data_IF_249933285409
#
_entry.id   IF_249933285409
#
_cell.length_a   1.000
_cell.length_b   1.000
_cell.length_c   1.000
_cell.angle_alpha   90.00
_cell.angle_beta   90.00
_cell.angle_gamma   90.00
#
_symmetry.space_group_name_H-M   'P 1'
#
loop_
_entity.id
_entity.type
_entity.pdbx_description
1 polymer ?
#
# COMPACT_ATOMS: atom_id res chain seq x y z
N UNK A 1 6.85 58.16 -50.28
CA UNK A 1 7.38 56.82 -50.76
C UNK A 1 7.95 55.60 -49.48
N UNK A 2 6.39 55.70 -48.26
CA UNK A 2 7.48 54.77 -47.35
C UNK A 2 6.76 53.05 -47.75
N UNK A 3 8.07 52.39 -48.33
CA UNK A 3 7.40 50.79 -48.59
C UNK A 3 7.40 49.91 -46.52
N UNK A 4 5.93 49.73 -46.27
CA UNK A 4 5.63 49.05 -45.01
C UNK A 4 6.07 47.91 -45.05
N UNK A 5 6.90 47.17 -44.92
CA UNK A 5 7.90 45.71 -44.41
C UNK A 5 6.94 45.19 -43.42
N UNK A 6 6.32 44.15 -43.82
CA UNK A 6 5.36 43.18 -42.91
C UNK A 6 5.92 42.80 -42.02
N UNK A 7 6.80 42.89 -40.84
CA UNK A 7 7.06 42.13 -40.13
C UNK A 7 5.89 41.30 -39.75
N UNK A 8 6.28 39.76 -40.36
CA UNK A 8 5.32 38.27 -39.75
C UNK A 8 5.53 38.15 -38.18
N UNK A 9 5.13 38.50 -37.38
CA UNK A 9 5.46 37.94 -36.04
C UNK A 9 4.63 36.71 -35.97
N UNK A 10 5.76 35.73 -35.01
CA UNK A 10 4.94 34.80 -34.63
C UNK A 10 4.29 34.97 -33.44
N UNK A 11 3.38 35.02 -33.78
CA UNK A 11 2.08 35.61 -32.75
C UNK A 11 2.03 33.82 -31.90
N UNK A 12 2.63 33.66 -30.89
CA UNK A 12 1.77 32.91 -29.44
C UNK A 12 1.04 32.12 -30.30
N UNK A 13 1.30 31.00 -30.44
CA UNK A 13 0.81 29.43 -30.29
C UNK A 13 0.63 29.06 -29.28
N UNK A 14 -0.28 29.73 -28.47
CA UNK A 14 -0.56 29.34 -27.29
C UNK A 14 -2.03 28.26 -27.31
N UNK A 15 -1.93 27.66 -28.00
CA UNK A 15 -2.63 26.17 -28.01
C UNK A 15 -2.95 25.85 -26.56
N UNK A 16 -3.76 26.22 -25.97
CA UNK A 16 -4.18 25.34 -24.40
C UNK A 16 -3.89 23.86 -24.31
N UNK A 17 -2.82 24.12 -23.93
CA UNK A 17 -2.34 22.95 -23.57
C UNK A 17 -3.44 22.55 -22.37
N UNK A 18 -4.72 21.42 -22.41
CA UNK A 18 -5.43 20.81 -21.89
C UNK A 18 -5.02 20.52 -20.46
N UNK A 19 -5.34 21.06 -19.55
CA UNK A 19 -5.28 20.93 -17.96
C UNK A 19 -5.46 19.06 -18.25
N UNK A 20 -4.75 18.08 -18.16
CA UNK A 20 -5.04 16.87 -17.80
C UNK A 20 -5.67 16.57 -16.16
N UNK A 21 -6.71 16.06 -16.14
CA UNK A 21 -7.65 15.69 -15.05
C UNK A 21 -7.21 15.22 -13.82
N UNK A 22 -5.98 15.24 -13.59
CA UNK A 22 -4.73 14.67 -12.90
C UNK A 22 -4.97 15.90 -11.27
N UNK A 23 -5.31 16.68 -11.28
CA UNK A 23 -5.05 17.73 -10.18
C UNK A 23 -5.84 17.60 -9.19
N UNK A 24 -6.99 16.66 -8.90
CA UNK A 24 -8.70 16.65 -8.30
C UNK A 24 -8.04 15.06 -7.41
N UNK A 25 -7.54 15.43 -6.05
CA UNK A 25 -7.58 14.98 -4.86
C UNK A 25 -8.60 14.15 -4.43
N UNK A 26 -8.93 13.26 -4.54
CA UNK A 26 -10.08 12.05 -4.12
C UNK A 26 -9.90 11.74 -2.36
N UNK A 27 -11.21 12.19 -1.79
CA UNK A 27 -11.41 12.42 -0.39
C UNK A 27 -12.79 11.20 -0.02
N UNK A 28 -13.32 10.58 -1.00
CA UNK A 28 -14.26 9.69 -0.02
C UNK A 28 -13.55 8.26 0.09
N UNK A 29 -14.16 7.21 0.78
CA UNK A 29 -13.67 5.97 0.90
C UNK A 29 -13.27 5.39 -0.35
N UNK A 30 -11.56 5.54 -0.44
CA UNK A 30 -11.28 4.63 -1.71
C UNK A 30 -11.87 3.69 -2.16
N UNK A 31 -12.19 2.68 -1.38
CA UNK A 31 -11.96 1.01 -1.50
C UNK A 31 -13.96 1.25 -2.43
N UNK A 32 -14.76 2.29 -2.31
CA UNK A 32 -15.61 2.54 -3.11
C UNK A 32 -15.52 3.34 -4.61
N UNK A 33 -14.27 3.91 -4.50
CA UNK A 33 -14.11 4.48 -5.98
C UNK A 33 -13.73 3.77 -6.89
N UNK A 34 -14.56 4.08 -8.39
CA UNK A 34 -14.34 3.46 -9.37
C UNK A 34 -12.83 3.19 -9.63
N UNK A 35 -12.27 4.22 -9.35
CA UNK A 35 -10.53 4.36 -9.88
C UNK A 35 -10.18 3.20 -9.42
N UNK A 36 -10.24 2.92 -7.77
CA UNK A 36 -9.78 1.96 -7.36
C UNK A 36 -9.89 0.82 -7.49
N UNK A 37 -11.44 0.50 -8.21
CA UNK A 37 -11.49 -0.80 -8.86
C UNK A 37 -10.76 -0.75 -10.01
N UNK A 38 -10.71 -0.16 -10.51
CA UNK A 38 -10.23 -0.13 -12.27
C UNK A 38 -8.50 -0.61 -12.09
N UNK A 39 -7.98 0.00 -10.68
CA UNK A 39 -6.96 0.23 -10.58
C UNK A 39 -5.95 -1.22 -10.26
N UNK A 40 -7.28 -1.93 -9.41
CA UNK A 40 -7.20 -3.34 -8.78
C UNK A 40 -7.50 -3.98 -9.85
N UNK A 41 -7.91 -4.57 -10.79
CA UNK A 41 -8.56 -5.12 -11.85
C UNK A 41 -7.14 -4.84 -12.83
N UNK A 42 -6.37 -3.76 -12.98
CA UNK A 42 -5.16 -3.76 -13.60
C UNK A 42 -4.37 -4.27 -13.10
N UNK A 43 -4.02 -4.70 -11.62
CA UNK A 43 -3.41 -5.21 -10.71
C UNK A 43 -3.32 -6.92 -11.29
N UNK A 44 -4.74 -7.26 -11.08
CA UNK A 44 -4.84 -8.54 -11.39
C UNK A 44 -5.26 -9.34 -12.89
N UNK A 45 -5.39 -8.34 -13.87
CA UNK A 45 -5.79 -8.88 -15.12
C UNK A 45 -3.91 -8.44 -15.89
N UNK A 46 -3.54 -7.22 -15.78
CA UNK A 46 -2.43 -6.57 -17.22
C UNK A 46 -1.47 -6.99 -16.33
N UNK A 47 -1.42 -6.33 -15.50
CA UNK A 47 0.06 -6.30 -14.58
C UNK A 47 0.65 -7.68 -14.32
N UNK A 48 2.15 -7.79 -14.81
CA UNK A 48 2.57 -8.78 -14.68
C UNK A 48 3.90 -8.31 -13.25
N UNK A 49 3.56 -9.74 -12.29
CA UNK A 49 3.71 -9.70 -10.87
C UNK A 49 5.78 -9.99 -10.86
N UNK A 50 6.72 -9.12 -10.62
CA UNK A 50 8.09 -9.75 -10.83
C UNK A 50 8.02 -11.09 -9.88
N UNK A 51 8.72 -12.36 -9.87
CA UNK A 51 9.45 -13.33 -9.54
C UNK A 51 10.37 -13.01 -8.06
N UNK A 52 9.76 -12.86 -6.84
CA UNK A 52 10.82 -12.87 -5.83
C UNK A 52 10.49 -13.88 -5.09
N UNK A 53 11.82 -14.04 -4.06
CA UNK A 53 11.75 -15.21 -2.88
C UNK A 53 10.86 -15.13 -1.60
N UNK A 54 10.88 -13.68 -1.80
CA UNK A 54 9.90 -13.13 -0.35
C UNK A 54 9.23 -11.55 -1.05
N UNK A 55 7.69 -11.87 -0.35
CA UNK A 55 7.06 -11.01 -0.35
C UNK A 55 6.59 -10.62 0.89
N UNK A 56 6.75 -9.00 0.61
CA UNK A 56 6.52 -8.14 2.19
C UNK A 56 5.27 -7.34 1.96
N UNK A 57 4.37 -7.85 3.00
CA UNK A 57 3.19 -7.03 3.06
C UNK A 57 3.06 -5.57 4.11
N UNK A 58 2.84 -4.12 3.54
CA UNK A 58 3.19 -3.29 4.12
C UNK A 58 1.55 -2.66 4.40
N UNK A 59 1.23 -1.84 4.92
CA UNK A 59 0.29 -1.10 5.07
C UNK A 59 0.05 0.23 4.36
N UNK A 60 -0.78 0.62 3.56
CA UNK A 60 -0.81 2.15 2.74
C UNK A 60 -0.75 3.07 3.95
N UNK A 61 0.15 4.38 3.53
CA UNK A 61 -0.15 5.62 4.68
C UNK A 61 -0.82 6.29 3.88
N UNK A 62 -0.82 7.51 4.98
CA UNK A 62 -1.56 9.07 4.94
C UNK A 62 -0.79 9.95 3.98
N UNK A 63 0.22 9.79 3.94
CA UNK A 63 1.28 10.83 3.05
C UNK A 63 1.92 10.02 1.81
N UNK A 64 1.80 10.38 0.62
CA UNK A 64 1.82 9.96 -0.56
C UNK A 64 2.83 10.43 -1.24
N UNK A 65 3.77 9.73 -1.91
CA UNK A 65 3.85 8.51 -2.36
C UNK A 65 4.63 8.16 -1.01
N UNK A 66 3.67 6.80 -0.85
CA UNK A 66 3.85 6.32 0.46
C UNK A 66 5.20 5.97 0.70
N UNK A 67 6.40 5.61 -0.19
CA UNK A 67 7.76 5.79 0.44
C UNK A 67 8.41 6.89 0.62
N UNK A 68 7.92 8.18 0.73
CA UNK A 68 8.15 9.48 1.31
C UNK A 68 7.15 9.49 2.51
N UNK A 69 6.61 8.50 3.16
CA UNK A 69 5.90 8.39 4.55
C UNK A 69 7.01 8.38 5.55
N UNK A 70 7.07 8.97 6.81
CA UNK A 70 7.53 8.29 7.75
C UNK A 70 8.02 7.29 8.42
N UNK A 71 6.71 6.40 8.32
CA UNK A 71 6.78 5.00 8.49
C UNK A 71 6.78 3.91 7.49
N UNK A 72 6.80 4.08 6.39
CA UNK A 72 7.45 3.38 5.27
C UNK A 72 9.11 3.50 4.90
N UNK A 73 9.55 5.09 5.73
CA UNK A 73 10.90 5.02 5.43
C UNK A 73 11.41 4.11 6.67
N UNK A 74 10.70 4.06 7.86
CA UNK A 74 11.29 3.10 8.97
C UNK A 74 11.35 1.58 8.83
N UNK A 75 10.01 1.36 7.75
CA UNK A 75 9.95 0.22 7.38
C UNK A 75 11.26 -0.51 6.06
N UNK A 76 11.42 0.50 5.30
CA UNK A 76 12.10 0.24 4.61
C UNK A 76 13.32 0.16 5.05
N UNK A 77 14.06 1.05 5.61
CA UNK A 77 15.13 1.07 6.44
C UNK A 77 15.55 -0.19 7.30
N UNK A 78 14.54 -0.74 7.92
CA UNK A 78 14.79 -2.18 8.66
C UNK A 78 14.32 -3.55 7.96
N UNK A 79 14.01 -3.50 6.52
CA UNK A 79 13.61 -4.59 5.38
C UNK A 79 15.36 -4.66 4.79
N UNK A 80 16.12 -3.26 4.58
CA UNK A 80 16.90 -3.17 3.96
C UNK A 80 18.50 -3.37 4.67
N UNK A 81 18.18 -3.43 6.15
CA UNK A 81 19.29 -4.27 7.37
C UNK A 81 19.45 -5.52 6.91
N UNK A 82 18.25 -6.19 6.66
CA UNK A 82 18.35 -7.86 6.67
C UNK A 82 18.15 -9.00 5.57
N UNK A 83 17.52 -7.81 4.65
CA UNK A 83 17.38 -8.23 2.86
C UNK A 83 17.84 -7.50 1.80
N UNK A 84 18.61 -7.92 0.73
CA UNK A 84 19.03 -7.69 -0.13
C UNK A 84 17.59 -7.04 -1.20
N UNK A 85 17.80 -6.11 -1.69
CA UNK A 85 17.04 -5.62 -2.62
C UNK A 85 16.15 -6.17 -3.42
N UNK A 86 16.89 -7.68 -4.53
CA UNK A 86 16.61 -8.19 -5.57
C UNK A 86 15.56 -9.85 -4.86
N UNK A 87 15.86 -9.86 -3.32
CA UNK A 87 15.36 -11.36 -2.99
C UNK A 87 13.76 -10.65 -2.45
N UNK A 88 13.39 -9.80 -2.23
CA UNK A 88 11.98 -9.07 -2.05
C UNK A 88 10.99 -8.42 -3.12
N UNK A 89 9.64 -8.58 -3.13
CA UNK A 89 9.40 -7.61 -3.66
C UNK A 89 8.14 -7.15 -2.42
N UNK A 90 8.08 -5.62 -2.56
CA UNK A 90 7.27 -4.94 -1.45
C UNK A 90 5.50 -4.65 -1.98
N UNK A 91 4.88 -4.93 -1.36
CA UNK A 91 3.54 -4.86 -1.55
C UNK A 91 2.63 -4.12 -0.30
N UNK A 92 2.30 -2.76 -0.84
CA UNK A 92 1.33 -1.77 0.06
C UNK A 92 -0.24 -2.62 -0.14
N UNK A 93 -0.38 -2.44 1.21
CA UNK A 93 -2.15 -2.69 1.03
C UNK A 93 -2.78 -1.80 2.36
N UNK A 94 -3.99 -1.63 2.11
CA UNK A 94 -5.15 -1.06 2.87
C UNK A 94 -6.04 -0.09 2.23
N UNK A 95 -6.55 1.06 2.51
CA UNK A 95 -7.86 1.30 2.29
C UNK A 95 -7.53 1.84 0.48
N UNK A 96 -6.46 1.74 -0.11
CA UNK A 96 -6.42 1.71 -1.22
C UNK A 96 -5.89 0.62 -2.07
N UNK A 97 -6.75 -0.52 -1.38
CA UNK A 97 -6.76 -1.65 -2.65
C UNK A 97 -5.46 -2.41 -1.62
N UNK A 98 -4.98 -3.40 -2.89
CA UNK A 98 -3.30 -4.21 -3.08
C UNK A 98 -2.64 -3.60 -4.13
N UNK A 99 -1.20 -3.18 -3.44
CA UNK A 99 -0.75 -2.62 -4.41
C UNK A 99 0.42 -3.15 -4.77
N UNK A 100 1.92 -3.25 -5.76
CA UNK A 100 2.95 -3.51 -6.11
C UNK A 100 3.17 -2.45 -5.66
N UNK A 101 4.97 -1.91 -5.04
CA UNK A 101 5.20 -0.61 -3.96
C UNK A 101 5.56 0.06 -5.33
N UNK A 102 6.41 -0.50 -6.62
CA UNK A 102 6.56 0.35 -7.79
C UNK A 102 5.42 1.01 -8.64
N UNK A 103 4.41 0.65 -7.89
CA UNK A 103 3.23 1.60 -8.93
C UNK A 103 2.73 2.31 -8.15
N UNK A 104 3.45 3.05 -6.88
CA UNK A 104 2.52 3.89 -5.96
C UNK A 104 2.05 5.17 -6.40
N UNK A 105 3.15 5.79 -7.61
CA UNK A 105 3.07 7.12 -8.12
C UNK A 105 1.83 7.01 -8.92
N UNK A 106 1.41 5.84 -10.06
CA UNK A 106 0.20 5.58 -10.02
C UNK A 106 -1.20 6.08 -9.92
N UNK A 107 -1.79 7.33 -10.88
CA UNK A 107 -3.07 7.35 -10.47
C UNK A 107 -4.10 5.73 -10.23
N UNK A 108 -4.96 5.83 -9.04
CA UNK A 108 -4.91 6.69 -7.98
C UNK A 108 -4.29 6.50 -6.58
N UNK A 109 -3.20 6.00 -6.61
CA UNK A 109 -2.61 6.27 -5.51
C UNK A 109 -1.60 7.11 -4.51
N UNK A 110 -1.07 7.96 -5.71
CA UNK A 110 -0.81 9.22 -5.44
C UNK A 110 -1.55 10.41 -5.03
N UNK A 111 -3.19 10.02 -5.46
CA UNK A 111 -3.85 11.30 -5.43
C UNK A 111 -5.38 11.12 -4.73
N UNK A 112 -4.88 10.67 -3.40
CA UNK A 112 -6.09 10.86 -2.57
C UNK A 112 -5.75 10.43 -0.91
N UNK A 113 -6.90 11.02 0.12
CA UNK A 113 -6.87 11.32 0.76
C UNK A 113 -7.51 10.93 1.70
N UNK A 114 -7.40 9.81 2.50
CA UNK A 114 -8.36 8.77 3.34
C UNK A 114 -7.72 8.45 4.32
N UNK A 115 -8.73 8.83 5.62
CA UNK A 115 -8.07 7.80 6.93
C UNK A 115 -9.35 6.94 7.34
N UNK A 116 -8.76 5.84 7.53
CA UNK A 116 -10.03 4.88 8.09
C UNK A 116 -10.34 4.97 9.36
N UNK A 117 -9.27 5.31 10.07
CA UNK A 117 -9.19 5.58 11.66
C UNK A 117 -10.06 6.47 12.02
N UNK A 118 -10.26 7.78 11.36
CA UNK A 118 -10.82 8.46 11.95
C UNK A 118 -12.35 8.38 11.72
N UNK A 119 -13.37 6.88 11.01
CA UNK A 119 -15.05 6.94 10.78
C UNK A 119 -15.04 6.08 12.05
N UNK A 120 -16.25 6.62 12.08
CA UNK A 120 -16.84 5.76 13.31
C UNK A 120 -18.51 5.26 13.11
N UNK A 121 -18.82 5.42 11.68
CA UNK A 121 -19.33 4.76 10.68
C UNK A 121 -19.32 3.39 10.39
N UNK A 122 -19.66 2.15 11.22
CA UNK A 122 -19.56 0.78 11.50
C UNK A 122 -20.02 0.53 10.09
N UNK A 123 -21.00 0.65 9.51
CA UNK A 123 -20.94 -0.05 8.09
C UNK A 123 -19.85 0.70 6.95
N UNK A 124 -19.08 1.77 7.07
CA UNK A 124 -18.11 1.97 6.27
C UNK A 124 -16.92 1.14 6.40
N UNK A 125 -16.66 0.36 8.18
CA UNK A 125 -15.60 -0.17 8.31
C UNK A 125 -15.80 -1.91 8.35
N UNK A 126 -17.30 -2.00 7.92
CA UNK A 126 -17.29 -3.70 7.57
C UNK A 126 -17.31 -3.65 6.05
N UNK A 127 -17.80 -2.56 5.31
CA UNK A 127 -17.37 -2.46 3.43
C UNK A 127 -16.24 -2.30 3.43
N UNK A 128 -15.09 -1.70 4.27
CA UNK A 128 -13.57 -1.69 4.22
C UNK A 128 -13.43 -2.89 3.96
N UNK A 129 -13.68 -3.81 5.07
CA UNK A 129 -13.36 -5.38 5.56
C UNK A 129 -13.80 -6.02 4.19
N UNK A 130 -15.42 -5.80 3.88
CA UNK A 130 -15.57 -6.64 2.83
C UNK A 130 -14.65 -6.95 1.76
N UNK A 131 -14.28 -5.59 1.09
CA UNK A 131 -14.09 -5.59 -0.43
C UNK A 131 -12.76 -5.49 -0.11
N UNK A 132 -11.74 -5.18 0.83
CA UNK A 132 -10.51 -5.35 0.86
C UNK A 132 -9.82 -7.16 0.70
N UNK A 133 -11.03 -7.62 1.63
CA UNK A 133 -10.27 -9.07 1.63
C UNK A 133 -10.62 -9.50 0.59
N UNK A 134 -12.06 -9.20 -0.02
CA UNK A 134 -11.63 -9.88 -1.94
C UNK A 134 -10.25 -9.55 -2.56
N UNK A 135 -10.26 -7.73 -2.04
CA UNK A 135 -8.80 -7.73 -3.20
C UNK A 135 -7.80 -8.19 -2.50
N UNK A 136 -7.18 -8.45 -1.51
CA UNK A 136 -6.04 -9.45 -0.75
C UNK A 136 -6.14 -10.74 -1.20
N UNK A 137 -7.63 -11.34 -1.02
CA UNK A 137 -7.79 -12.57 -1.75
C UNK A 137 -7.35 -12.95 -3.70
N UNK A 138 -7.83 -12.18 -4.32
CA UNK A 138 -6.99 -11.72 -5.66
C UNK A 138 -6.02 -11.68 -6.20
N UNK A 139 -5.11 -11.03 -5.18
CA UNK A 139 -4.01 -10.72 -5.70
C UNK A 139 -3.07 -11.89 -4.90
N UNK A 140 -3.55 -12.84 -3.76
CA UNK A 140 -2.68 -13.70 -2.96
C UNK A 140 -2.80 -14.77 -4.01
N UNK A 141 -4.20 -14.54 -4.98
CA UNK A 141 -4.27 -16.16 -5.79
C UNK A 141 -3.78 -15.38 -7.11
N UNK A 142 -3.34 -14.24 -7.55
CA UNK A 142 -2.74 -14.47 -8.21
C UNK A 142 -1.26 -14.38 -8.65
N UNK A 143 -0.76 -14.34 -7.57
CA UNK A 143 0.76 -14.85 -6.75
C UNK A 143 0.88 -15.95 -5.99
N UNK A 144 0.05 -16.46 -5.80
CA UNK A 144 0.25 -18.07 -5.37
C UNK A 144 1.72 -18.89 -5.73
N UNK A 145 2.28 -18.63 -6.88
CA UNK A 145 3.32 -19.33 -7.11
C UNK A 145 4.70 -18.36 -7.73
N UNK A 146 3.97 -17.54 -7.36
CA UNK A 146 5.43 -16.58 -7.47
C UNK A 146 6.29 -15.88 -6.32
N UNK A 147 5.91 -15.96 -5.21
CA UNK A 147 6.66 -15.64 -4.15
C UNK A 147 7.08 -17.04 -3.21
N UNK A 148 8.14 -17.43 -3.03
CA UNK A 148 8.72 -18.73 -2.20
C UNK A 148 7.90 -18.34 -0.99
N UNK A 149 7.45 -16.85 0.27
CA UNK A 149 7.64 -16.71 1.03
C UNK A 149 6.86 -15.42 1.51
N UNK A 150 6.02 -15.34 2.35
CA UNK A 150 4.72 -13.88 2.57
C UNK A 150 5.39 -13.96 3.93
N UNK A 151 5.88 -12.30 4.29
CA UNK A 151 5.44 -12.11 5.64
C UNK A 151 4.48 -10.26 5.45
N UNK A 152 3.77 -10.23 6.38
CA UNK A 152 3.48 -9.00 6.72
C UNK A 152 3.16 -8.49 7.53
N UNK A 153 3.17 -6.93 8.10
CA UNK A 153 3.55 -6.18 8.91
C UNK A 153 2.44 -4.89 8.95
N UNK A 154 1.80 -5.51 10.20
CA UNK A 154 -0.20 -4.96 10.19
C UNK A 154 -0.70 -5.28 11.52
N UNK A 155 -1.70 -4.17 11.72
CA UNK A 155 -2.61 -4.44 12.76
C UNK A 155 -4.30 -4.34 12.66
N UNK A 156 -4.86 -4.13 13.55
CA UNK A 156 -6.35 -3.53 13.38
C UNK A 156 -7.06 -3.97 11.89
N UNK A 157 -7.95 -3.42 12.07
CA UNK A 157 -8.49 -3.53 10.32
C UNK A 157 -8.41 -4.11 9.41
N UNK A 158 -6.82 -3.93 9.03
CA UNK A 158 -6.04 -4.15 7.99
C UNK A 158 -5.68 -5.72 8.25
N UNK A 159 -4.73 -5.75 9.65
CA UNK A 159 -4.75 -7.47 9.87
C UNK A 159 -5.67 -7.96 9.21
N UNK A 160 -6.82 -7.90 9.71
CA UNK A 160 -8.07 -8.67 9.76
C UNK A 160 -8.25 -8.98 8.20
N UNK A 161 -8.58 -7.75 7.17
CA UNK A 161 -8.84 -8.04 6.42
C UNK A 161 -7.79 -8.63 5.37
N UNK A 162 -5.99 -8.89 5.64
CA UNK A 162 -5.12 -9.43 5.48
C UNK A 162 -5.20 -11.32 5.17
N UNK A 163 -5.48 -11.43 6.81
CA UNK A 163 -5.74 -12.71 7.34
C UNK A 163 -7.22 -13.08 6.48
N UNK A 164 -8.05 -12.78 6.67
CA UNK A 164 -9.55 -13.32 5.75
C UNK A 164 -9.25 -13.32 4.45
N UNK A 165 -8.27 -12.81 3.85
CA UNK A 165 -7.76 -12.66 2.38
C UNK A 165 -7.23 -13.82 1.96
N UNK A 166 -6.29 -14.08 3.05
CA UNK A 166 -5.17 -15.29 3.21
C UNK A 166 -6.09 -16.67 2.88
N UNK A 167 -7.22 -16.45 4.22
CA UNK A 167 -8.15 -17.64 4.64
C UNK A 167 -9.23 -18.00 2.91
N UNK A 168 -9.39 -17.30 2.68
CA UNK A 168 -10.09 -16.86 1.13
C UNK A 168 -9.82 -17.45 0.49
N UNK A 169 -8.20 -16.89 -0.04
CA UNK A 169 -7.23 -17.58 -1.27
C UNK A 169 -7.09 -19.01 -1.17
N UNK A 170 -6.84 -19.06 -0.01
CA UNK A 170 -6.08 -20.84 0.58
C UNK A 170 -4.83 -20.32 0.25
N UNK A 171 -3.97 -19.23 0.19
CA UNK A 171 -2.93 -18.57 -0.02
C UNK A 171 -2.32 -18.22 1.60
N UNK A 172 -1.23 -18.92 2.03
CA UNK A 172 -1.17 -18.84 3.49
C UNK A 172 -0.04 -17.22 3.48
N UNK A 173 -0.04 -16.57 4.48
CA UNK A 173 1.05 -15.56 5.03
C UNK A 173 2.07 -16.36 5.71
N UNK A 174 3.06 -16.36 5.57
CA UNK A 174 3.56 -17.36 6.49
C UNK A 174 4.85 -16.91 7.70
N UNK A 175 4.42 -15.65 7.78
CA UNK A 175 4.76 -14.58 9.23
C UNK A 175 3.72 -13.42 9.17
N UNK A 176 3.19 -13.29 10.36
CA UNK A 176 2.62 -12.07 10.27
C UNK A 176 2.46 -11.49 11.77
N UNK A 177 3.41 -9.95 11.51
CA UNK A 177 3.96 -9.40 12.77
C UNK A 177 3.54 -7.80 12.39
N UNK A 178 2.92 -7.14 14.04
CA UNK A 178 3.79 -7.98 15.19
C UNK A 178 2.66 -9.51 16.16
N UNK A 179 3.28 -9.79 16.75
CA UNK A 179 2.38 -11.07 17.28
C UNK A 179 1.18 -10.54 18.07
N UNK A 180 0.02 -11.28 18.33
CA UNK A 180 -1.15 -10.93 18.74
C UNK A 180 -0.65 -10.41 20.44
N UNK A 181 0.36 -11.45 20.97
CA UNK A 181 0.73 -10.98 22.30
C UNK A 181 1.23 -9.24 22.46
N UNK A 182 2.27 -9.25 21.53
CA UNK A 182 3.03 -7.84 21.81
C UNK A 182 1.46 -6.62 21.78
N UNK A 183 0.70 -7.00 20.39
CA UNK A 183 -0.17 -6.11 20.69
C UNK A 183 -1.37 -5.99 21.69
N UNK A 184 -1.33 -7.02 22.06
CA UNK A 184 -2.84 -7.14 23.48
C UNK A 184 -1.51 -6.65 24.65
N UNK A 185 -0.18 -6.57 24.61
CA UNK A 185 0.33 -5.95 25.75
C UNK A 185 -0.01 -4.60 25.52
N UNK A 186 0.64 -4.41 24.40
CA UNK A 186 0.55 -2.60 24.04
C UNK A 186 -0.60 -1.67 24.18
N UNK A 187 -1.78 -2.84 23.78
CA UNK A 187 -3.10 -2.33 24.13
C UNK A 187 -3.74 -2.05 25.42
N UNK A 188 -2.96 -2.96 26.00
CA UNK A 188 -3.47 -2.63 28.43
C UNK A 188 -2.53 -1.91 28.22
N UNK A 189 -1.38 -0.90 27.44
CA UNK A 189 -0.91 0.35 28.03
C UNK A 189 -1.75 1.30 27.74
N UNK A 190 -2.49 2.38 28.79
CA UNK A 190 -3.29 3.06 28.82
C UNK A 190 -3.03 4.34 28.36
N UNK A 191 -2.13 4.24 27.22
CA UNK A 191 -1.47 5.30 26.34
C UNK A 191 -2.63 5.76 25.12
N UNK A 192 -2.98 7.70 25.66
CA UNK A 192 -3.72 7.86 24.85
C UNK A 192 -2.73 8.98 23.39
N UNK A 193 -2.16 8.42 23.10
CA UNK A 193 -1.11 8.89 21.73
C UNK A 193 -0.95 7.55 21.42
N UNK A 194 -1.07 6.63 21.26
CA UNK A 194 -0.08 5.44 20.36
C UNK A 194 -0.91 4.31 20.00
N UNK A 195 -2.10 4.06 20.22
CA UNK A 195 -3.02 2.82 20.41
C UNK A 195 -2.90 2.36 19.12
N UNK A 196 -2.23 2.79 17.31
CA UNK A 196 -2.12 2.24 16.67
C UNK A 196 -1.74 2.61 16.07
N UNK A 197 0.11 2.74 16.48
CA UNK A 197 0.93 3.25 15.41
C UNK A 197 2.10 1.82 15.09
N UNK A 198 2.11 1.65 14.03
CA UNK A 198 3.24 0.64 13.65
C UNK A 198 4.44 1.11 14.20
N UNK A 199 4.74 1.96 14.65
CA UNK A 199 6.12 2.44 14.84
C UNK A 199 6.45 2.67 16.42
N UNK A 200 5.75 2.19 16.86
CA UNK A 200 6.23 1.45 18.47
C UNK A 200 7.81 0.54 18.00
N UNK A 201 8.43 0.87 19.23
CA UNK A 201 9.90 0.24 18.90
C UNK A 201 9.52 -1.65 19.36
N UNK A 202 8.50 -1.74 19.92
CA UNK A 202 8.35 -3.35 20.03
C UNK A 202 7.87 -3.91 18.85
N UNK A 203 6.69 -3.21 18.27
CA UNK A 203 6.37 -3.26 17.19
C UNK A 203 7.48 -3.73 15.74
N UNK A 204 8.38 -2.59 15.63
CA UNK A 204 9.50 -2.83 15.13
C UNK A 204 10.13 -3.68 15.26
N UNK A 205 11.23 -3.99 16.22
CA UNK A 205 11.53 -5.39 16.73
C UNK A 205 10.87 -6.61 16.32
N UNK A 206 9.44 -6.70 16.71
CA UNK A 206 8.88 -7.66 15.96
C UNK A 206 9.37 -8.11 14.65
N UNK A 207 8.69 -6.43 13.94
CA UNK A 207 9.27 -6.79 12.41
C UNK A 207 10.38 -7.42 11.59
N UNK A 208 11.72 -6.78 12.34
CA UNK A 208 12.91 -7.03 12.31
C UNK A 208 12.95 -8.84 12.65
N UNK A 209 12.93 -8.94 14.12
CA UNK A 209 12.76 -10.42 14.00
C UNK A 209 12.13 -11.30 13.26
N UNK A 210 11.01 -10.92 12.55
CA UNK A 210 9.98 -11.56 11.37
C UNK A 210 10.92 -11.85 10.23
N UNK A 211 11.03 -10.38 9.75
CA UNK A 211 12.52 -10.67 8.81
C UNK A 211 13.74 -11.78 8.66
N UNK A 212 14.21 -11.39 9.53
CA UNK A 212 15.39 -12.32 10.26
C UNK A 212 14.60 -13.89 9.75
N UNK A 213 14.03 -14.51 10.90
CA UNK A 213 13.32 -15.64 10.77
C UNK A 213 12.65 -16.03 9.70
N UNK A 214 12.08 -14.95 8.16
CA UNK A 214 11.56 -15.53 6.92
C UNK A 214 13.17 -15.70 6.13
N UNK A 215 13.97 -14.62 5.89
CA UNK A 215 15.17 -14.92 5.24
C UNK A 215 16.05 -16.40 5.52
N UNK A 216 15.77 -16.69 7.00
CA UNK A 216 16.92 -17.95 7.56
C UNK A 216 15.99 -18.70 7.04
N UNK A 217 14.97 -19.11 6.69
CA UNK A 217 14.11 -19.92 6.52
C UNK A 217 13.88 -20.71 5.02
N UNK A 218 14.57 -19.63 4.08
CA UNK A 218 15.13 -19.92 2.78
C UNK A 218 16.34 -20.43 2.59
N UNK A 219 17.53 -20.49 3.23
CA UNK A 219 18.43 -21.49 3.48
C UNK A 219 18.68 -22.10 3.62
#
# INVERSE_FOLDING_TARGET
MHFHGHCYGMEDLRTDVQRTPSDKILTDPPFYLPEFEASYRYIIDVYEVPPRDIAIFIPCAVRKPYSTSPSHRIMRAIIDKVLQPDSFHLVIFGTCGILPAELETMYPYAHYQYMLGKVKDPSIQEDFLRIETDRVAGYLQKTKDTYKKRIAYCIGPFRRALIQGSELAGVPIDIIMPGKDVINKIMELDCPFQEGSLNMEEYLEEFYKGLVLIRDSLL
#
